data_IF_770947519358
#
_entry.id   IF_770947519358
#
_cell.length_a   1.000
_cell.length_b   1.000
_cell.length_c   1.000
_cell.angle_alpha   90.00
_cell.angle_beta   90.00
_cell.angle_gamma   90.00
#
_symmetry.space_group_name_H-M   'P 1'
#
loop_
_entity.id
_entity.type
_entity.pdbx_description
1 polymer ?
#
# COMPACT_ATOMS: atom_id res chain seq x y z
N UNK A 1 22.10 22.60 7.39
CA UNK A 1 21.17 21.98 6.43
C UNK A 1 20.48 20.39 6.59
N UNK A 2 19.76 20.45 7.15
CA UNK A 2 18.94 18.84 7.09
C UNK A 2 18.81 18.81 6.04
N UNK A 3 19.34 17.12 5.54
CA UNK A 3 18.90 16.56 4.01
C UNK A 3 17.84 16.36 4.20
N UNK A 4 17.39 17.21 2.89
CA UNK A 4 15.69 17.00 2.81
C UNK A 4 14.86 15.36 2.58
N UNK A 5 14.61 14.77 3.67
CA UNK A 5 14.36 13.48 4.07
C UNK A 5 13.16 13.21 3.79
N UNK A 6 12.73 12.52 2.99
CA UNK A 6 11.70 11.93 2.06
C UNK A 6 10.78 10.48 3.08
N UNK A 7 9.03 10.73 3.03
CA UNK A 7 8.58 9.83 4.02
C UNK A 7 8.26 9.12 2.71
N UNK A 8 8.07 7.48 3.07
CA UNK A 8 7.64 6.46 2.54
C UNK A 8 6.44 6.12 3.37
N UNK A 9 5.07 6.02 2.71
CA UNK A 9 3.79 5.65 3.06
C UNK A 9 3.90 3.99 1.86
N UNK A 10 3.47 2.80 2.33
CA UNK A 10 3.35 1.52 1.72
C UNK A 10 2.10 1.47 2.68
N UNK A 11 1.16 1.29 1.26
CA UNK A 11 -0.08 0.76 1.72
C UNK A 11 -0.41 -0.82 0.76
N UNK A 12 -0.85 -1.83 1.85
CA UNK A 12 -0.78 -3.04 1.21
C UNK A 12 -2.24 -3.73 1.65
N UNK A 13 -3.13 -4.59 0.85
CA UNK A 13 -3.86 -5.30 1.36
C UNK A 13 -3.76 -6.53 2.05
N UNK A 14 -5.01 -7.43 2.56
CA UNK A 14 -4.92 -8.36 3.15
C UNK A 14 -6.15 -9.31 3.17
N UNK A 15 -6.81 -9.04 1.81
CA UNK A 15 -8.06 -10.15 1.68
C UNK A 15 -7.49 -11.70 1.09
N UNK A 16 -6.45 -11.59 0.54
CA UNK A 16 -5.77 -12.72 -0.16
C UNK A 16 -4.65 -13.59 0.70
N UNK A 17 -4.94 -14.89 1.09
CA UNK A 17 -3.93 -15.76 1.56
C UNK A 17 -2.68 -15.44 0.71
N UNK A 18 -2.55 -15.08 -0.28
CA UNK A 18 -1.51 -15.64 -1.18
C UNK A 18 -0.44 -13.88 -0.81
N UNK A 19 -1.15 -13.05 0.05
CA UNK A 19 -0.33 -11.87 0.27
C UNK A 19 0.66 -12.04 1.51
N UNK A 20 0.36 -13.53 1.71
CA UNK A 20 1.21 -13.84 3.26
C UNK A 20 1.88 -14.75 3.10
N UNK A 21 1.90 -15.53 1.99
CA UNK A 21 2.88 -16.46 1.28
C UNK A 21 4.43 -16.38 1.48
N UNK A 22 5.03 -17.19 1.61
CA UNK A 22 6.99 -17.08 1.55
C UNK A 22 7.23 -16.73 0.33
N UNK A 23 6.91 -16.17 -0.58
CA UNK A 23 6.92 -15.87 -1.92
C UNK A 23 7.39 -14.08 -2.60
N UNK A 24 7.62 -13.87 -3.57
CA UNK A 24 7.71 -13.16 -4.19
C UNK A 24 6.64 -12.32 -4.41
N UNK A 25 6.32 -11.37 -3.98
CA UNK A 25 4.79 -10.34 -3.63
C UNK A 25 3.86 -10.47 -2.53
N UNK A 26 4.29 -10.86 -1.58
CA UNK A 26 3.74 -11.04 -0.33
C UNK A 26 3.64 -9.61 0.08
N UNK A 27 3.43 -9.58 1.26
CA UNK A 27 3.10 -8.14 1.95
C UNK A 27 4.77 -7.85 2.63
N UNK A 28 5.31 -9.00 3.23
CA UNK A 28 6.70 -8.80 3.54
C UNK A 28 7.50 -8.30 2.67
N UNK A 29 7.63 -9.34 0.80
CA UNK A 29 8.43 -8.34 0.25
C UNK A 29 8.55 -7.54 -0.29
N UNK A 30 6.70 -7.12 -0.12
CA UNK A 30 6.70 -5.51 -0.78
C UNK A 30 7.18 -4.62 0.16
N UNK A 31 7.30 -4.92 2.05
CA UNK A 31 7.79 -3.97 3.03
C UNK A 31 9.51 -4.15 2.75
N UNK A 32 9.68 -5.12 2.34
CA UNK A 32 11.52 -5.39 2.39
C UNK A 32 12.19 -4.18 0.66
N UNK A 33 11.27 -4.46 -0.49
CA UNK A 33 11.70 -3.46 -1.42
C UNK A 33 10.87 -1.71 -0.56
N UNK A 34 10.04 -1.84 -0.50
CA UNK A 34 9.92 -0.02 0.32
C UNK A 34 10.87 0.42 1.42
N UNK A 35 11.56 -0.21 2.30
CA UNK A 35 12.77 -0.02 2.96
C UNK A 35 13.52 0.24 2.01
N UNK A 36 14.35 -0.49 1.14
CA UNK A 36 15.41 -0.13 0.44
C UNK A 36 14.54 1.29 -0.41
N UNK A 37 13.87 1.25 -0.98
CA UNK A 37 13.20 2.97 -1.63
C UNK A 37 13.55 3.64 -0.76
N UNK A 38 13.05 3.71 0.66
CA UNK A 38 13.05 4.67 1.97
C UNK A 38 14.73 5.13 1.90
N UNK A 39 15.79 4.31 2.06
CA UNK A 39 16.83 4.13 2.59
C UNK A 39 17.59 4.91 1.24
N UNK A 40 17.22 4.92 -0.14
CA UNK A 40 17.16 5.90 -1.14
C UNK A 40 16.73 7.26 -1.37
N UNK A 41 15.34 7.22 -0.88
CA UNK A 41 15.11 8.49 -0.94
C UNK A 41 14.85 9.72 0.99
N UNK A 42 15.01 8.55 1.93
CA UNK A 42 15.16 9.52 2.84
C UNK A 42 16.67 8.62 3.67
N UNK A 43 17.28 9.18 4.79
CA UNK A 43 18.66 8.35 5.20
C UNK A 43 18.08 7.68 6.50
N UNK A 44 17.37 6.55 5.97
CA UNK A 44 17.16 4.54 6.80
C UNK A 44 15.93 5.38 7.89
N UNK A 45 15.15 6.13 7.45
CA UNK A 45 14.63 6.11 8.46
C UNK A 45 13.09 5.29 9.04
N UNK A 46 13.27 4.40 8.11
CA UNK A 46 12.33 3.47 7.98
C UNK A 46 10.82 3.68 7.43
N UNK A 47 9.80 2.52 6.76
CA UNK A 47 8.48 3.29 6.36
C UNK A 47 7.27 3.35 7.34
N UNK A 48 5.86 4.11 6.75
CA UNK A 48 5.23 3.43 7.45
C UNK A 48 4.55 2.38 6.39
N UNK A 49 3.17 1.40 7.19
CA UNK A 49 3.01 0.57 6.54
C UNK A 49 1.22 0.83 7.27
N UNK A 50 0.39 0.46 5.79
CA UNK A 50 -0.86 1.01 6.39
C UNK A 50 -1.39 -0.61 5.34
N UNK A 51 -1.87 -1.87 6.33
CA UNK A 51 -2.55 -2.57 6.03
C UNK A 51 -3.95 -2.45 6.14
N UNK A 52 -4.83 -2.55 5.02
CA UNK A 52 -5.96 -2.44 4.91
C UNK A 52 -6.46 -3.94 4.27
N UNK A 53 -8.28 -3.99 5.00
CA UNK A 53 -8.95 -5.16 4.57
C UNK A 53 -10.32 -4.60 5.31
N UNK A 54 -10.87 -6.15 5.43
CA UNK A 54 -11.77 -6.56 5.90
C UNK A 54 -11.51 -7.05 7.15
N UNK A 55 -12.50 -6.34 8.95
CA UNK A 55 -12.43 -6.78 9.69
C UNK A 55 -12.32 -8.38 9.79
N UNK A 56 -11.83 -8.99 11.03
CA UNK A 56 -11.84 -10.62 11.30
C UNK A 56 -13.35 -10.74 12.56
N UNK A 57 -13.97 -9.90 12.50
CA UNK A 57 -15.26 -9.77 13.15
C UNK A 57 -16.65 -10.30 12.17
N UNK A 58 -16.54 -10.49 11.03
CA UNK A 58 -17.92 -10.60 10.15
C UNK A 58 -18.21 -9.31 10.24
N UNK A 59 -18.08 -8.46 10.89
CA UNK A 59 -18.92 -7.42 10.53
C UNK A 59 -18.87 -6.54 9.12
N UNK A 60 -19.81 -6.11 9.22
CA UNK A 60 -19.84 -5.43 7.66
C UNK A 60 -19.12 -3.84 8.15
N UNK A 61 -18.28 -3.27 7.15
CA UNK A 61 -18.02 -2.39 7.80
C UNK A 61 -17.68 -1.35 5.93
N UNK A 62 -18.59 -0.70 5.41
CA UNK A 62 -17.87 -0.33 3.98
C UNK A 62 -17.05 0.15 3.53
N UNK A 63 -16.68 1.24 4.64
CA UNK A 63 -14.98 1.09 4.29
C UNK A 63 -13.60 0.57 4.49
N UNK A 64 -14.34 -0.46 4.63
CA UNK A 64 -13.27 -1.78 5.40
C UNK A 64 -12.31 -0.91 6.86
N UNK A 65 -11.53 -1.40 7.37
CA UNK A 65 -10.77 -1.43 8.58
C UNK A 65 -9.25 -1.19 7.90
N UNK A 66 -8.52 -0.39 8.63
CA UNK A 66 -6.90 -0.03 8.15
C UNK A 66 -6.16 -0.21 9.48
N UNK A 67 -4.85 -0.49 9.57
CA UNK A 67 -3.86 -0.96 10.80
C UNK A 67 -2.74 0.50 10.21
N UNK A 68 -2.19 1.30 10.74
CA UNK A 68 -1.00 1.82 10.02
C UNK A 68 -0.28 1.52 11.63
N UNK A 69 1.23 1.11 10.50
CA UNK A 69 2.46 0.35 11.54
C UNK A 69 3.60 1.06 11.22
N UNK A 70 5.10 1.48 12.11
CA UNK A 70 6.41 1.85 11.61
C UNK A 70 7.23 0.70 11.57
N UNK A 71 7.84 0.70 10.20
CA UNK A 71 8.92 -0.23 9.78
C UNK A 71 10.12 -0.04 9.96
N UNK A 72 11.05 -0.36 10.88
CA UNK A 72 12.56 0.14 10.24
C UNK A 72 13.24 -1.42 10.26
N UNK A 73 14.29 -1.21 9.77
CA UNK A 73 14.88 -2.40 8.97
C UNK A 73 15.39 -3.50 10.32
N UNK A 74 15.53 -3.41 10.76
CA UNK A 74 15.90 -3.65 12.39
C UNK A 74 14.92 -4.96 12.80
N UNK A 75 13.52 -3.93 12.83
CA UNK A 75 12.38 -4.24 13.44
C UNK A 75 11.58 -5.05 12.34
N UNK A 76 12.09 -5.11 11.21
CA UNK A 76 11.31 -6.12 9.93
C UNK A 76 10.84 -7.76 10.68
N UNK A 77 12.00 -8.75 10.64
CA UNK A 77 11.32 -10.11 11.28
C UNK A 77 10.43 -9.52 12.54
N UNK A 78 10.56 -8.69 13.33
CA UNK A 78 9.22 -9.14 13.90
C UNK A 78 7.77 -8.56 14.02
N UNK A 79 7.89 -7.45 12.51
CA UNK A 79 7.26 -7.12 12.21
C UNK A 79 6.43 -8.27 11.16
N UNK A 80 7.38 -8.92 10.39
CA UNK A 80 6.91 -9.92 9.33
C UNK A 80 5.75 -11.01 10.98
N UNK A 81 6.30 -11.57 11.35
CA UNK A 81 5.83 -11.95 12.21
C UNK A 81 4.69 -12.53 12.75
N UNK A 82 4.23 -10.67 13.25
CA UNK A 82 2.80 -10.06 13.61
C UNK A 82 1.61 -9.99 12.69
N UNK A 83 2.75 -9.57 11.65
CA UNK A 83 1.44 -8.83 10.47
C UNK A 83 1.89 -9.41 8.71
N UNK A 84 2.35 -10.26 8.35
CA UNK A 84 2.84 -10.81 7.39
C UNK A 84 2.87 -12.17 7.32
N UNK A 85 2.54 -12.68 8.12
CA UNK A 85 1.73 -14.56 8.57
C UNK A 85 0.95 -15.11 8.56
N UNK A 86 0.36 -16.07 8.47
CA UNK A 86 -0.90 -16.62 8.55
C UNK A 86 -0.90 -17.99 9.21
N UNK A 87 -1.63 -18.65 9.65
CA UNK A 87 -1.60 -19.84 10.30
C UNK A 87 -2.34 -20.49 8.90
N UNK A 88 -2.13 -20.74 7.72
CA UNK A 88 -2.56 -21.50 6.55
C UNK A 88 -2.82 -23.34 7.10
N UNK A 89 -3.54 -23.90 8.31
CA UNK A 89 -4.03 -24.92 8.30
C UNK A 89 -4.22 -25.49 7.52
N UNK A 90 -5.40 -24.95 6.44
CA UNK A 90 -6.62 -25.42 5.71
C UNK A 90 -7.43 -26.51 6.55
N UNK A 91 -7.43 -26.26 7.46
CA UNK A 91 -8.69 -26.52 9.19
C UNK A 91 -9.36 -25.71 9.14
N UNK A 92 -10.18 -24.67 7.98
CA UNK A 92 -10.95 -23.55 8.52
C UNK A 92 -12.04 -24.49 8.67
N UNK A 93 -12.76 -25.49 8.83
CA UNK A 93 -13.36 -26.34 9.07
C UNK A 93 -13.79 -26.80 10.62
N UNK A 94 -13.02 -26.79 10.76
CA UNK A 94 -12.93 -26.15 12.77
C UNK A 94 -13.22 -25.40 13.52
N UNK A 95 -13.99 -25.30 14.02
CA UNK A 95 -14.54 -24.13 14.33
C UNK A 95 -13.87 -23.68 16.05
N UNK A 96 -12.50 -24.36 16.31
CA UNK A 96 -11.72 -23.96 17.15
C UNK A 96 -10.36 -23.05 16.38
N UNK A 97 -10.20 -22.71 15.59
CA UNK A 97 -9.23 -22.06 14.80
C UNK A 97 -9.33 -20.53 15.69
N UNK A 98 -8.44 -20.64 16.62
CA UNK A 98 -8.06 -19.14 17.54
C UNK A 98 -6.90 -18.45 16.61
N UNK A 99 -7.22 -17.46 16.55
CA UNK A 99 -6.36 -16.71 15.17
C UNK A 99 -4.62 -16.66 16.37
N UNK A 100 -3.62 -17.11 15.27
CA UNK A 100 -2.27 -17.29 16.07
C UNK A 100 -1.56 -15.44 15.55
N UNK A 101 -1.78 -15.27 15.07
CA UNK A 101 -1.34 -13.83 14.37
C UNK A 101 -1.93 -12.57 14.41
N UNK A 102 -1.62 -11.50 14.59
CA UNK A 102 -2.41 -9.96 14.88
C UNK A 102 -2.98 -9.90 13.79
N UNK A 103 -2.53 -10.54 12.38
CA UNK A 103 -3.05 -10.02 11.00
C UNK A 103 -4.43 -11.19 11.18
N UNK A 104 -4.59 -11.85 11.41
CA UNK A 104 -5.66 -13.25 12.03
C UNK A 104 -6.68 -12.46 12.96
N UNK A 105 -6.27 -12.04 14.27
CA UNK A 105 -7.19 -11.55 14.70
C UNK A 105 -7.56 -9.99 14.20
N UNK A 106 -7.34 -9.60 13.30
CA UNK A 106 -7.59 -8.06 13.02
C UNK A 106 -8.09 -8.10 11.35
N UNK A 107 -7.84 -9.14 10.54
CA UNK A 107 -8.06 -8.90 9.06
C UNK A 107 -8.83 -10.40 9.06
N UNK A 108 -9.95 -10.06 8.19
CA UNK A 108 -10.91 -11.51 7.61
C UNK A 108 -10.22 -11.98 6.64
N UNK A 109 -8.86 -12.46 6.55
CA UNK A 109 -7.76 -13.13 5.62
C UNK A 109 -8.39 -14.30 5.00
N UNK A 110 -8.27 -14.51 3.32
CA UNK A 110 -8.92 -15.30 2.94
C UNK A 110 -10.71 -15.62 2.59
N UNK A 111 -11.45 -14.81 3.25
CA UNK A 111 -12.67 -14.90 3.21
C UNK A 111 -13.02 -14.50 2.32
N UNK A 112 -14.46 -14.58 2.23
CA UNK A 112 -15.39 -14.95 0.80
C UNK A 112 -15.91 -13.61 0.31
N UNK A 113 -14.78 -12.66 0.30
CA UNK A 113 -14.49 -11.13 -0.80
C UNK A 113 -13.06 -11.46 -1.34
N UNK A 114 -12.51 -11.42 -2.67
CA UNK A 114 -10.93 -11.80 -2.96
C UNK A 114 -10.49 -10.35 -3.35
N UNK A 115 -11.37 -9.34 -2.56
CA UNK A 115 -10.38 -7.76 -2.27
C UNK A 115 -10.83 -7.45 -1.42
N UNK A 116 -9.74 -6.27 -0.94
CA UNK A 116 -9.77 -5.45 0.38
C UNK A 116 -10.26 -4.44 -0.12
N UNK A 117 -11.19 -3.61 1.17
CA UNK A 117 -12.12 -2.10 0.91
C UNK A 117 -11.29 -1.11 1.31
N UNK A 118 -10.66 -0.11 0.22
CA UNK A 118 -9.31 0.53 0.29
C UNK A 118 -9.90 1.82 1.26
N UNK A 119 -11.11 2.75 1.00
CA UNK A 119 -11.14 3.93 1.48
C UNK A 119 -10.96 4.20 3.03
N UNK A 120 -10.66 3.15 4.01
CA UNK A 120 -10.57 3.43 5.47
C UNK A 120 -9.13 3.48 5.11
N UNK A 121 -8.07 3.46 4.07
CA UNK A 121 -6.80 3.45 3.84
C UNK A 121 -6.44 4.59 3.22
N UNK A 122 -7.09 5.14 2.69
CA UNK A 122 -7.11 6.05 1.66
C UNK A 122 -7.14 7.24 3.03
N UNK A 123 -8.19 7.22 3.29
CA UNK A 123 -8.25 8.41 4.78
C UNK A 123 -7.30 8.51 5.27
N UNK A 124 -6.69 7.69 5.85
CA UNK A 124 -5.49 7.36 6.66
C UNK A 124 -4.39 7.79 5.91
N UNK A 125 -4.21 7.91 4.69
CA UNK A 125 -3.13 7.96 3.86
C UNK A 125 -3.28 9.96 3.77
N UNK A 126 -4.33 10.23 3.31
CA UNK A 126 -4.67 11.38 3.50
C UNK A 126 -4.51 12.23 4.65
N UNK A 127 -4.85 11.41 5.43
CA UNK A 127 -4.71 12.49 7.06
C UNK A 127 -3.25 12.47 6.96
N UNK A 128 -2.48 11.39 6.90
CA UNK A 128 -0.51 11.05 6.98
C UNK A 128 -0.09 12.85 6.03
N UNK A 129 -0.70 12.55 4.95
CA UNK A 129 -0.34 13.88 3.78
C UNK A 129 -0.54 15.22 4.37
N UNK A 130 -1.18 15.65 5.76
CA UNK A 130 -1.24 17.06 5.74
C UNK A 130 -0.27 16.93 7.37
N UNK A 131 0.38 15.64 7.98
CA UNK A 131 1.03 16.11 9.05
C UNK A 131 2.60 16.07 8.63
N UNK A 132 2.76 15.95 6.74
CA UNK A 132 3.72 16.17 6.30
C UNK A 132 4.32 17.32 5.13
N UNK A 133 5.49 17.91 4.81
CA UNK A 133 5.44 19.29 4.28
C UNK A 133 5.07 18.42 2.96
N UNK A 134 4.82 19.21 1.85
CA UNK A 134 4.66 19.08 0.09
C UNK A 134 5.85 18.55 -0.26
N UNK A 135 5.43 18.03 -1.17
CA UNK A 135 7.03 17.59 -2.18
C UNK A 135 7.86 16.05 -1.20
N UNK A 136 6.94 15.94 -0.33
CA UNK A 136 8.10 14.96 0.71
C UNK A 136 7.57 13.48 0.97
N UNK A 137 6.65 13.38 0.57
CA UNK A 137 6.15 11.81 0.58
C UNK A 137 5.55 11.05 -0.79
N UNK A 138 6.74 10.07 -0.58
CA UNK A 138 6.13 8.80 -2.05
C UNK A 138 4.83 8.05 -0.92
N UNK A 139 4.18 7.95 -1.67
CA UNK A 139 2.91 7.19 -1.73
C UNK A 139 3.20 5.65 -2.66
N UNK A 140 3.20 4.61 -2.08
CA UNK A 140 2.84 3.32 -2.52
C UNK A 140 2.20 2.52 -2.32
N UNK A 141 1.20 2.24 -3.20
CA UNK A 141 -0.05 2.03 -3.23
C UNK A 141 -0.48 0.77 -3.59
N UNK A 142 -0.38 -0.77 -3.22
CA UNK A 142 -1.11 -2.05 -3.75
C UNK A 142 -2.53 -2.30 -3.75
N UNK A 143 -3.01 -2.25 -4.95
CA UNK A 143 -4.25 -2.67 -5.54
C UNK A 143 -4.50 -4.32 -5.27
N UNK A 144 -5.71 -4.51 -4.94
CA UNK A 144 -6.13 -5.75 -5.30
C UNK A 144 -7.13 -5.75 -5.52
N UNK A 145 -8.38 -4.77 -5.73
CA UNK A 145 -9.99 -4.88 -6.18
C UNK A 145 -10.13 -3.86 -7.67
N UNK A 146 -11.28 -3.89 -8.27
CA UNK A 146 -11.48 -2.59 -9.45
C UNK A 146 -12.39 -1.93 -8.44
N UNK A 147 -12.98 -2.42 -7.03
CA UNK A 147 -13.87 -1.42 -6.66
C UNK A 147 -13.11 0.44 -5.83
N UNK A 148 -13.71 0.79 -6.38
CA UNK A 148 -13.31 2.34 -5.59
C UNK A 148 -11.78 2.41 -6.39
N UNK A 149 -11.66 2.46 -8.00
CA UNK A 149 -10.54 2.85 -8.20
C UNK A 149 -11.09 4.79 -8.83
N UNK A 150 -12.16 4.88 -8.98
CA UNK A 150 -12.76 6.46 -8.94
C UNK A 150 -12.30 6.98 -7.74
N UNK A 151 -12.68 6.80 -6.69
CA UNK A 151 -12.36 6.89 -5.20
C UNK A 151 -10.98 6.93 -5.14
N UNK A 152 -9.69 6.50 -5.18
CA UNK A 152 -8.76 6.89 -5.34
C UNK A 152 -7.85 7.61 -5.85
N UNK A 153 -8.81 7.79 -7.59
CA UNK A 153 -8.31 8.67 -8.01
C UNK A 153 -8.77 10.26 -7.91
N UNK A 154 -9.81 10.41 -6.80
CA UNK A 154 -10.42 11.54 -6.70
C UNK A 154 -9.43 11.94 -5.39
N UNK A 155 -9.20 10.84 -4.35
CA UNK A 155 -8.71 11.42 -2.84
C UNK A 155 -7.28 11.79 -3.63
N UNK A 156 -6.57 11.20 -4.75
CA UNK A 156 -5.31 11.81 -5.18
C UNK A 156 -5.22 13.15 -5.48
N UNK A 157 -6.21 13.53 -6.66
CA UNK A 157 -7.01 15.12 -6.76
C UNK A 157 -7.17 15.54 -5.41
N UNK A 158 -7.78 15.86 -4.98
CA UNK A 158 -8.11 16.47 -3.40
C UNK A 158 -7.12 16.86 -2.50
N UNK A 159 -6.54 15.80 -2.38
CA UNK A 159 -4.94 15.64 -1.62
C UNK A 159 -3.90 17.05 -2.48
N UNK A 160 -4.24 16.99 -3.43
CA UNK A 160 -3.40 18.26 -4.42
C UNK A 160 -1.82 17.22 -5.13
N UNK A 161 -1.54 18.07 -6.11
CA UNK A 161 -0.50 17.47 -6.82
C UNK A 161 0.78 17.70 -6.27
N UNK A 162 0.90 18.51 -5.30
CA UNK A 162 2.16 18.47 -4.42
C UNK A 162 2.32 17.98 -3.06
N UNK A 163 1.35 17.30 -2.50
CA UNK A 163 0.87 16.92 -1.40
C UNK A 163 2.01 15.66 -1.42
N UNK A 164 1.96 14.69 -2.32
CA UNK A 164 2.57 13.58 -2.70
C UNK A 164 2.56 12.70 -4.47
N UNK A 165 3.73 12.13 -4.12
CA UNK A 165 3.58 10.95 -5.68
C UNK A 165 3.59 9.86 -5.05
N UNK A 166 2.33 9.42 -6.06
CA UNK A 166 1.76 8.26 -5.87
C UNK A 166 2.05 7.02 -7.23
N UNK A 167 2.75 6.06 -6.93
CA UNK A 167 2.62 4.41 -7.04
C UNK A 167 2.08 3.36 -6.89
N UNK A 168 1.05 3.43 -8.05
CA UNK A 168 -0.33 2.45 -7.57
C UNK A 168 0.41 1.10 -8.22
N UNK A 169 -0.31 -0.01 -7.74
CA UNK A 169 0.79 -1.20 -8.10
C UNK A 169 -0.56 -2.08 -8.33
N UNK A 170 -0.92 -3.40 -9.08
CA UNK A 170 -1.86 -4.02 -8.71
C UNK A 170 -1.92 -5.10 -10.01
N UNK A 171 -2.36 -6.14 -10.08
CA UNK A 171 -2.55 -7.22 -11.27
C UNK A 171 -3.90 -6.64 -12.39
N UNK A 172 -3.48 -7.50 -13.62
CA UNK A 172 -4.42 -6.82 -14.39
C UNK A 172 -5.74 -7.55 -14.10
N UNK A 173 -5.75 -8.42 -14.32
CA UNK A 173 -6.98 -9.36 -13.29
C UNK A 173 -8.22 -8.62 -12.55
N UNK A 174 -6.89 -8.43 -11.44
CA UNK A 174 -7.71 -8.01 -9.82
C UNK A 174 -7.92 -6.80 -10.16
N UNK A 175 -7.50 -5.52 -11.08
CA UNK A 175 -7.63 -3.89 -11.46
C UNK A 175 -8.14 -3.80 -12.43
N UNK A 176 -9.13 -2.49 -12.97
CA UNK A 176 -10.01 -2.25 -13.97
C UNK A 176 -9.21 -1.62 -15.07
N UNK A 177 -8.24 -2.39 -16.05
CA UNK A 177 -6.96 -2.19 -16.80
C UNK A 177 -7.63 -0.69 -17.60
N UNK A 178 -8.99 -1.65 -18.49
CA UNK A 178 -9.46 0.31 -19.35
C UNK A 178 -9.64 1.23 -18.37
N UNK A 179 -10.10 1.68 -16.84
CA UNK A 179 -10.08 2.46 -16.13
C UNK A 179 -8.79 3.42 -16.18
N UNK A 180 -7.35 2.35 -15.82
CA UNK A 180 -6.57 3.45 -15.94
C UNK A 180 -5.85 3.62 -17.33
N UNK A 181 -6.24 3.66 -17.71
CA UNK A 181 -5.83 3.75 -19.86
C UNK A 181 -5.76 4.23 -20.20
N UNK A 182 -7.30 4.74 -20.12
CA UNK A 182 -8.14 5.68 -20.01
C UNK A 182 -7.16 7.64 -19.88
N UNK A 183 -7.20 8.26 -21.02
CA UNK A 183 -6.70 9.43 -20.97
C UNK A 183 -5.09 9.29 -20.57
N UNK A 184 -4.79 7.61 -20.45
CA UNK A 184 -3.30 7.63 -19.93
C UNK A 184 -2.86 8.07 -18.56
N UNK A 185 -3.97 8.03 -18.05
CA UNK A 185 -3.87 8.13 -15.92
C UNK A 185 -2.73 7.29 -15.36
N UNK A 186 -2.76 5.97 -16.02
CA UNK A 186 -1.38 5.19 -15.45
C UNK A 186 -0.10 6.12 -15.79
N UNK A 187 -0.01 6.99 -16.80
CA UNK A 187 1.38 7.73 -16.92
C UNK A 187 1.36 9.07 -16.25
N UNK A 188 -0.45 9.34 -15.98
CA UNK A 188 -0.31 11.17 -14.88
C UNK A 188 -0.51 11.66 -16.06
N UNK A 189 -0.62 11.75 -17.01
CA UNK A 189 -1.52 12.90 -18.01
C UNK A 189 -2.20 13.78 -17.54
N UNK A 190 -3.46 13.21 -16.60
CA UNK A 190 -4.21 13.65 -16.15
C UNK A 190 -4.15 13.89 -14.83
N UNK A 191 -3.20 13.28 -14.11
CA UNK A 191 -2.21 13.67 -12.67
C UNK A 191 -1.08 13.52 -12.42
N UNK A 192 -0.23 14.69 -12.46
CA UNK A 192 0.84 14.62 -13.08
C UNK A 192 2.00 13.82 -11.40
N UNK A 193 1.40 14.01 -10.67
CA UNK A 193 1.64 12.86 -9.24
C UNK A 193 1.39 11.74 -9.49
N UNK A 194 1.14 10.69 -10.16
CA UNK A 194 0.30 9.76 -10.10
C UNK A 194 1.41 8.87 -11.39
N UNK A 195 1.51 7.19 -10.79
CA UNK A 195 1.96 6.57 -11.86
C UNK A 195 1.52 4.99 -11.53
N UNK A 196 0.99 4.25 -12.62
CA UNK A 196 0.09 2.97 -12.18
C UNK A 196 0.86 1.95 -13.09
N UNK A 197 1.00 0.80 -12.44
CA UNK A 197 2.13 -0.45 -12.91
C UNK A 197 1.27 -1.20 -12.80
N UNK A 198 0.35 -1.80 -14.12
CA UNK A 198 -0.31 -3.00 -14.02
C UNK A 198 1.02 -4.40 -14.17
N UNK A 199 0.57 -5.75 -14.09
CA UNK A 199 1.45 -6.57 -14.25
C UNK A 199 2.71 -6.41 -14.32
N UNK A 200 3.09 -5.50 -13.60
CA UNK A 200 4.31 -5.46 -13.70
C UNK A 200 5.45 -5.39 -12.09
N UNK A 201 7.14 -6.24 -12.44
CA UNK A 201 7.81 -5.96 -11.37
C UNK A 201 8.03 -4.96 -10.83
N UNK A 202 7.61 -5.15 -9.25
CA UNK A 202 8.68 -4.49 -8.99
C UNK A 202 9.77 -4.08 -8.63
N UNK A 203 10.24 -2.73 -9.32
CA UNK A 203 11.82 -2.22 -9.52
C UNK A 203 11.80 -0.39 -8.50
N UNK A 204 13.19 -1.30 -7.86
CA UNK A 204 13.46 -0.05 -6.95
C UNK A 204 13.84 1.16 -7.50
N UNK A 205 14.80 0.91 -8.59
CA UNK A 205 15.32 1.82 -9.37
C UNK A 205 14.34 2.35 -10.12
N UNK A 206 12.85 2.15 -10.55
CA UNK A 206 11.56 2.69 -11.81
C UNK A 206 11.14 3.92 -10.14
N UNK A 207 11.26 2.66 -9.14
CA UNK A 207 10.42 3.86 -8.15
C UNK A 207 10.87 4.93 -7.37
N UNK A 208 12.47 4.86 -7.43
CA UNK A 208 13.07 5.67 -6.73
C UNK A 208 13.44 6.96 -8.07
N UNK A 209 13.34 7.02 -9.13
CA UNK A 209 13.51 7.72 -10.38
C UNK A 209 12.53 8.70 -10.79
N UNK A 210 10.94 7.82 -10.89
CA UNK A 210 9.72 8.32 -10.63
C UNK A 210 10.02 9.51 -9.66
N UNK A 211 9.48 8.75 -8.61
CA UNK A 211 9.73 9.81 -7.09
C UNK A 211 10.39 11.03 -7.18
N UNK A 212 12.08 10.92 -7.44
CA UNK A 212 13.18 12.08 -8.03
C UNK A 212 12.68 13.03 -8.80
N UNK A 213 12.01 12.98 -10.11
CA UNK A 213 11.79 13.21 -11.13
C UNK A 213 10.41 14.23 -10.51
N UNK A 214 9.73 14.05 -10.00
CA UNK A 214 8.40 14.48 -9.92
C UNK A 214 8.51 15.22 -8.65
N UNK A 215 9.91 15.09 -7.75
CA UNK A 215 10.11 16.03 -6.37
C UNK A 215 10.93 17.24 -7.12
N UNK A 216 12.15 16.54 -8.28
CA UNK A 216 12.54 17.69 -8.83
C UNK A 216 11.82 19.29 -9.26
N UNK A 217 10.79 18.40 -10.13
CA UNK A 217 9.85 19.47 -10.72
C UNK A 217 8.75 20.22 -9.84
N UNK A 218 8.40 19.20 -8.62
CA UNK A 218 7.55 20.18 -7.65
C UNK A 218 8.41 21.57 -6.76
N UNK A 219 9.63 20.91 -6.85
CA UNK A 219 10.31 22.05 -5.98
C UNK A 219 11.25 23.18 -6.93
N UNK A 220 11.11 23.63 -8.44
CA UNK A 220 11.57 24.31 -9.00
C UNK A 220 10.14 25.03 -9.36
#
# INVERSE_FOLDING_TARGET
MIPDRARVLLVLPTAQTSYFASEKYSNEWHVRQALRVADKVGAGAGIDVLLYGNPASGGYVEDGIVVRTRVEAERLESWTAEWSVITDTGLDFLEDARPATRVEETFAVGGPTWFSHSRAALREVVAALKEAPPGRTLVIFQMDGRAEQREIVLAIRDAGEGAAFWQLFGKEHAIGYPFWTQDGLHRGRVLANLAVHIDTDWSRRAVVRRFSRWRKRAGS
#
